data_IF_347263995160
#
_entry.id   IF_347263995160
#
_cell.length_a   1.000
_cell.length_b   1.000
_cell.length_c   1.000
_cell.angle_alpha   90.00
_cell.angle_beta   90.00
_cell.angle_gamma   90.00
#
_symmetry.space_group_name_H-M   'P 1'
#
loop_
_entity.id
_entity.type
_entity.pdbx_description
1 polymer ?
#
# COMPACT_ATOMS: atom_id res chain seq x y z
N UNK A 1 -15.55 -12.33 20.24
CA UNK A 1 -14.08 -11.90 20.07
C UNK A 1 -14.41 -10.24 19.31
N UNK A 2 -13.62 -9.27 19.51
CA UNK A 2 -14.01 -8.44 18.42
C UNK A 2 -13.44 -8.14 17.29
N UNK A 3 -14.14 -7.62 16.65
CA UNK A 3 -13.99 -7.58 14.89
C UNK A 3 -12.24 -7.15 15.05
N UNK A 4 -11.29 -7.56 13.82
CA UNK A 4 -9.77 -7.41 13.73
C UNK A 4 -10.00 -5.82 13.31
N UNK A 5 -9.04 -5.34 13.40
CA UNK A 5 -8.37 -4.13 13.82
C UNK A 5 -8.23 -3.65 12.18
N UNK A 6 -8.85 -2.25 11.32
CA UNK A 6 -8.65 -2.22 10.02
C UNK A 6 -7.17 -1.09 10.03
N UNK A 7 -6.13 -1.27 8.96
CA UNK A 7 -5.41 -0.46 9.00
C UNK A 7 -5.37 0.22 7.67
N UNK A 8 -5.20 1.67 7.57
CA UNK A 8 -4.70 2.28 6.88
C UNK A 8 -3.42 3.15 6.67
N UNK A 9 -2.80 3.30 5.57
CA UNK A 9 -1.70 4.47 5.60
C UNK A 9 -1.52 4.97 4.55
N UNK A 10 -1.62 6.68 5.26
CA UNK A 10 -1.30 7.95 4.76
C UNK A 10 -0.54 8.42 4.17
N UNK A 11 -0.26 8.15 2.53
CA UNK A 11 1.43 8.72 2.01
C UNK A 11 1.85 7.53 1.41
N UNK A 12 2.92 8.05 -0.01
CA UNK A 12 3.59 6.95 -0.56
C UNK A 12 4.36 7.23 -0.89
N UNK A 13 5.40 7.84 -0.05
CA UNK A 13 6.74 8.41 -0.63
C UNK A 13 7.54 7.00 -0.13
N UNK A 14 8.84 7.31 -0.11
CA UNK A 14 10.11 6.44 0.28
C UNK A 14 9.81 5.59 1.50
N UNK A 15 9.37 6.52 2.67
CA UNK A 15 9.03 5.66 4.32
C UNK A 15 7.64 5.39 4.25
N UNK A 16 6.93 5.87 3.47
CA UNK A 16 5.64 5.56 3.59
C UNK A 16 5.82 4.08 2.28
N UNK A 17 5.94 3.63 1.79
CA UNK A 17 6.72 2.60 0.92
C UNK A 17 6.80 1.39 1.88
N UNK A 18 8.36 1.84 2.46
CA UNK A 18 8.70 0.94 3.60
C UNK A 18 8.35 0.77 4.67
N UNK A 19 7.68 1.18 4.99
CA UNK A 19 6.50 0.74 6.23
C UNK A 19 5.32 0.21 5.70
N UNK A 20 4.93 0.30 4.70
CA UNK A 20 3.49 -0.35 4.21
C UNK A 20 4.10 -1.84 4.15
N UNK A 21 5.27 -2.16 3.91
CA UNK A 21 6.07 -3.28 4.08
C UNK A 21 5.74 -4.20 5.12
N UNK A 22 6.64 -3.57 5.88
CA UNK A 22 6.67 -4.16 7.76
C UNK A 22 4.78 -4.20 7.96
N UNK A 23 3.95 -3.48 7.76
CA UNK A 23 2.79 -3.30 7.92
C UNK A 23 2.15 -4.36 7.21
N UNK A 24 2.03 -4.31 6.14
CA UNK A 24 1.80 -5.84 5.11
C UNK A 24 1.92 -7.33 5.90
N UNK A 25 3.47 -7.31 6.37
CA UNK A 25 3.31 -8.42 6.73
C UNK A 25 3.19 -8.85 8.01
N UNK A 26 3.29 -7.65 8.94
CA UNK A 26 2.62 -8.06 10.34
C UNK A 26 1.09 -8.45 10.31
N UNK A 27 0.17 -7.24 9.43
CA UNK A 27 -1.17 -7.45 9.26
C UNK A 27 -1.68 -9.25 9.01
N UNK A 28 -0.55 -9.98 8.39
CA UNK A 28 -1.04 -11.24 7.86
C UNK A 28 -0.97 -12.28 8.83
N UNK A 29 0.16 -12.13 9.86
CA UNK A 29 0.87 -12.55 11.13
C UNK A 29 -0.14 -12.82 12.05
N UNK A 30 -0.69 -11.42 12.40
CA UNK A 30 -0.81 -11.15 13.80
C UNK A 30 -2.76 -10.97 13.72
N UNK A 31 -3.33 -11.61 14.34
CA UNK A 31 -5.16 -12.12 14.66
C UNK A 31 -5.52 -10.65 14.84
N UNK A 32 -4.98 -10.08 15.42
CA UNK A 32 -5.19 -8.65 15.77
C UNK A 32 -6.31 -7.45 15.10
N UNK A 33 -5.22 -7.53 14.05
CA UNK A 33 -5.38 -6.77 12.44
C UNK A 33 -5.94 -7.65 11.42
N UNK A 34 -6.59 -6.87 10.64
CA UNK A 34 -7.81 -7.18 9.28
C UNK A 34 -6.17 -7.36 8.27
N UNK A 35 -6.06 -8.53 7.44
CA UNK A 35 -5.11 -9.02 6.53
C UNK A 35 -5.15 -7.81 5.76
N UNK A 36 -5.96 -7.23 5.02
CA UNK A 36 -5.42 -5.79 4.32
C UNK A 36 -5.24 -4.89 4.56
N UNK A 37 -4.21 -4.23 4.01
CA UNK A 37 -3.96 -2.48 4.49
C UNK A 37 -4.11 -1.92 3.42
N UNK A 38 -4.72 -0.92 3.63
CA UNK A 38 -5.24 0.40 2.57
C UNK A 38 -3.99 1.41 2.80
N UNK A 39 -2.99 1.91 1.09
CA UNK A 39 -2.21 2.80 1.43
C UNK A 39 -3.02 3.88 0.29
N UNK A 40 -3.21 4.60 1.07
CA UNK A 40 -3.22 6.23 -0.07
C UNK A 40 -2.23 6.39 -0.65
N UNK A 41 -2.45 6.68 -2.18
CA UNK A 41 -1.06 6.98 -3.05
C UNK A 41 -1.72 8.47 -3.54
N UNK A 42 -1.24 9.48 -3.71
CA UNK A 42 -1.50 10.12 -4.49
C UNK A 42 -1.06 10.30 -6.16
N UNK A 43 -2.40 10.52 -6.82
CA UNK A 43 -2.37 10.11 -8.72
C UNK A 43 -1.02 10.85 -9.12
N UNK A 44 -0.47 9.78 -9.79
CA UNK A 44 0.97 10.48 -10.60
C UNK A 44 0.96 9.91 -11.66
N UNK A 45 1.47 10.81 -12.93
CA UNK A 45 1.76 9.94 -13.96
C UNK A 45 3.70 9.21 -13.96
N UNK A 46 3.71 8.43 -13.93
CA UNK A 46 4.83 8.08 -14.39
C UNK A 46 5.17 6.63 -15.40
N UNK A 47 6.08 6.92 -16.05
CA UNK A 47 6.24 6.37 -17.52
C UNK A 47 4.92 6.07 -18.30
N UNK A 48 3.87 7.28 -18.29
CA UNK A 48 2.87 7.10 -19.25
C UNK A 48 1.87 6.07 -18.51
N UNK A 49 2.30 5.93 -17.37
CA UNK A 49 1.11 5.02 -16.46
C UNK A 49 1.16 5.76 -15.15
N UNK A 50 -0.51 5.26 -15.10
CA UNK A 50 -0.33 6.48 -13.24
C UNK A 50 -0.14 5.10 -12.14
N UNK A 51 0.67 5.36 -10.79
CA UNK A 51 1.36 5.10 -9.90
C UNK A 51 0.40 4.35 -9.35
N UNK A 52 -0.80 4.46 -9.55
CA UNK A 52 -1.73 3.81 -8.26
C UNK A 52 -1.86 2.36 -8.82
N UNK A 53 -1.99 2.53 -10.26
CA UNK A 53 -2.00 1.23 -11.10
C UNK A 53 -0.76 0.36 -11.10
N UNK A 54 0.15 1.23 -11.15
CA UNK A 54 1.58 0.26 -11.44
C UNK A 54 1.81 -0.73 -9.82
N UNK A 55 0.99 0.45 -8.96
CA UNK A 55 1.38 -0.35 -7.39
C UNK A 55 0.01 -1.59 -7.33
N UNK A 56 -1.05 -1.21 -7.72
CA UNK A 56 -1.98 -2.18 -7.76
C UNK A 56 -1.52 -3.63 -8.41
N UNK A 57 -0.74 -3.43 -9.60
CA UNK A 57 -0.47 -4.64 -10.38
C UNK A 57 0.48 -5.05 -10.38
N UNK A 58 1.95 -4.40 -9.86
CA UNK A 58 3.50 -4.61 -10.02
C UNK A 58 3.58 -4.69 -8.55
N UNK A 59 2.56 -4.52 -7.45
CA UNK A 59 2.97 -4.44 -6.19
C UNK A 59 4.46 -3.96 -5.80
N UNK A 60 4.28 -2.61 -6.35
CA UNK A 60 5.96 -1.90 -6.37
C UNK A 60 5.74 -0.87 -6.52
N UNK A 61 6.10 0.53 -5.57
CA UNK A 61 6.27 1.83 -6.27
C UNK A 61 7.48 2.19 -6.93
N UNK A 62 7.52 1.97 -7.97
CA UNK A 62 8.55 2.14 -8.86
C UNK A 62 9.18 3.45 -8.64
N UNK A 63 8.59 4.55 -8.24
CA UNK A 63 8.95 6.53 -7.76
C UNK A 63 9.75 6.33 -6.53
N UNK A 64 9.18 5.77 -5.53
CA UNK A 64 9.85 5.88 -4.41
C UNK A 64 10.59 4.93 -3.68
N UNK A 65 10.28 3.71 -3.93
CA UNK A 65 10.73 2.28 -3.42
C UNK A 65 11.49 1.55 -4.62
N UNK A 66 11.99 2.10 -5.73
CA UNK A 66 12.41 1.41 -6.55
C UNK A 66 13.03 -0.35 -6.18
N UNK A 67 12.75 -1.35 -6.81
CA UNK A 67 13.35 -3.07 -6.51
C UNK A 67 12.86 -3.50 -5.38
N UNK A 68 12.05 -2.94 -4.47
CA UNK A 68 11.55 -3.78 -3.51
C UNK A 68 9.92 -4.04 -3.27
N UNK A 69 9.42 -5.08 -3.50
CA UNK A 69 7.92 -5.39 -3.86
C UNK A 69 7.10 -5.09 -2.41
N UNK A 70 5.90 -4.38 -2.75
CA UNK A 70 5.28 -4.68 -1.28
C UNK A 70 4.08 -5.80 -0.89
N UNK A 71 3.57 -6.61 -0.15
CA UNK A 71 3.00 -7.69 0.20
C UNK A 71 2.05 -7.62 -0.67
N UNK A 72 1.03 -8.46 -1.24
CA UNK A 72 -0.25 -8.49 -1.94
C UNK A 72 -1.16 -8.00 -0.87
N UNK A 73 -1.11 -8.10 0.05
CA UNK A 73 -2.28 -7.63 1.51
C UNK A 73 -2.01 -6.19 1.31
N UNK A 74 -1.13 -5.45 0.84
CA UNK A 74 -1.20 -3.89 0.86
C UNK A 74 -2.00 -3.65 -0.65
N UNK A 75 -2.90 -2.67 -0.44
CA UNK A 75 -3.59 -2.28 -1.64
C UNK A 75 -3.68 -0.72 -1.35
N UNK A 76 -3.74 -0.25 -2.61
CA UNK A 76 -4.44 1.07 -2.71
C UNK A 76 -5.77 1.49 -2.10
N UNK A 77 -5.78 2.71 -1.15
CA UNK A 77 -6.75 3.21 -1.10
C UNK A 77 -7.51 4.20 -2.42
N UNK A 78 -8.57 3.61 -2.68
CA UNK A 78 -9.46 4.28 -4.14
C UNK A 78 -9.63 5.90 -3.38
N UNK A 79 -9.18 6.91 -3.97
CA UNK A 79 -9.41 7.76 -3.57
C UNK A 79 -9.74 8.41 -4.91
N UNK A 80 -11.10 8.48 -4.80
CA UNK A 80 -11.58 9.66 -6.00
C UNK A 80 -11.72 10.89 -5.63
N UNK A 81 -10.53 11.77 -6.70
CA UNK A 81 -10.10 12.95 -6.67
C UNK A 81 -11.41 13.58 -7.40
N UNK A 82 -11.91 14.23 -5.92
CA UNK A 82 -13.13 15.35 -6.90
C UNK A 82 -12.67 16.36 -7.39
#
# INVERSE_FOLDING_TARGET
>A
MASPLKVCIVGSGNWGSAIARIIGSNAQTLQRFATTVKMWVFEENVNGRNLTDIINTDHENVKYLPGYKLPDNVVRGLSEQK
#
